data_IF_110767056187
#
_entry.id   IF_110767056187
#
_cell.length_a   1.000
_cell.length_b   1.000
_cell.length_c   1.000
_cell.angle_alpha   90.00
_cell.angle_beta   90.00
_cell.angle_gamma   90.00
#
_symmetry.space_group_name_H-M   'P 1'
#
loop_
_entity.id
_entity.type
_entity.pdbx_description
1 polymer ?
#
# COMPACT_ATOMS: atom_id res chain seq x y z
N UNK A 1 -49.93 37.38 14.83
CA UNK A 1 -48.97 37.90 14.33
C UNK A 1 -47.64 37.51 14.52
N UNK A 2 -47.12 36.77 15.62
CA UNK A 2 -45.58 36.29 15.87
C UNK A 2 -45.66 35.07 14.76
N UNK A 3 -46.35 34.26 14.33
CA UNK A 3 -45.71 32.97 13.37
C UNK A 3 -45.62 33.46 11.99
N UNK A 4 -45.96 34.79 11.87
CA UNK A 4 -46.16 35.46 10.73
C UNK A 4 -44.84 36.10 10.13
N UNK A 5 -43.95 36.50 11.25
CA UNK A 5 -43.07 37.86 11.99
C UNK A 5 -41.92 36.42 11.64
N UNK A 6 -41.95 35.18 12.10
CA UNK A 6 -41.06 34.21 12.37
C UNK A 6 -40.59 33.54 10.87
N UNK A 7 -41.77 33.31 10.35
CA UNK A 7 -41.58 33.18 8.84
C UNK A 7 -40.85 34.11 7.35
N UNK A 8 -41.06 35.32 7.94
CA UNK A 8 -40.65 36.31 7.38
C UNK A 8 -39.55 37.02 7.33
N UNK A 9 -38.92 36.57 7.91
CA UNK A 9 -37.63 37.01 9.14
C UNK A 9 -36.90 35.72 8.34
N UNK A 10 -37.19 34.12 8.22
CA UNK A 10 -36.41 33.54 8.02
C UNK A 10 -35.97 33.40 6.28
N UNK A 11 -37.52 34.25 5.73
CA UNK A 11 -37.26 33.99 4.45
C UNK A 11 -36.35 34.89 4.13
N UNK A 12 -35.87 36.02 4.48
CA UNK A 12 -35.20 37.22 4.03
C UNK A 12 -33.75 36.75 4.26
N UNK A 13 -33.72 35.39 5.71
CA UNK A 13 -32.47 35.26 5.75
C UNK A 13 -31.62 34.05 4.72
N UNK A 14 -32.79 33.48 4.13
CA UNK A 14 -32.42 32.47 3.20
C UNK A 14 -31.96 33.23 2.02
N UNK A 15 -32.55 34.14 1.58
CA UNK A 15 -32.12 35.11 -0.14
C UNK A 15 -31.22 35.86 0.79
N UNK A 16 -30.88 36.36 1.53
CA UNK A 16 -29.82 36.91 2.44
C UNK A 16 -28.40 35.71 1.96
N UNK A 17 -28.34 34.97 1.86
CA UNK A 17 -27.70 33.33 2.12
C UNK A 17 -27.57 33.05 1.06
N UNK A 18 -28.34 33.21 -0.22
CA UNK A 18 -28.17 32.99 -1.68
C UNK A 18 -27.73 34.31 -2.07
N UNK A 19 -27.84 35.14 -1.80
CA UNK A 19 -27.33 36.90 -2.66
C UNK A 19 -25.69 36.60 -2.62
N UNK A 20 -25.24 36.35 -1.03
CA UNK A 20 -24.16 36.29 -0.72
C UNK A 20 -22.87 35.16 -1.51
N UNK A 21 -23.74 33.96 -1.90
CA UNK A 21 -23.08 32.89 -2.85
C UNK A 21 -22.73 33.45 -4.08
N UNK A 22 -23.37 34.55 -4.81
CA UNK A 22 -23.32 35.19 -6.23
C UNK A 22 -21.84 36.15 -6.93
N UNK A 23 -21.20 35.94 -5.99
CA UNK A 23 -19.50 36.70 -6.35
C UNK A 23 -19.43 35.79 -7.18
N UNK A 24 -19.42 36.06 -8.35
CA UNK A 24 -18.35 35.73 -8.79
C UNK A 24 -17.38 35.69 -8.81
N UNK A 25 -16.33 34.54 -9.05
CA UNK A 25 -14.42 34.47 -8.55
C UNK A 25 -14.44 34.69 -10.00
N UNK A 26 -13.50 35.81 -9.87
CA UNK A 26 -13.26 36.53 -11.35
C UNK A 26 -11.96 35.40 -12.06
N UNK A 27 -12.68 34.95 -12.84
CA UNK A 27 -11.59 33.62 -13.55
C UNK A 27 -10.57 34.64 -14.61
N UNK A 28 -10.44 35.14 -13.36
CA UNK A 28 -8.20 36.10 -14.61
C UNK A 28 -7.55 35.08 -14.69
N UNK A 29 -8.05 34.34 -15.63
CA UNK A 29 -6.47 33.35 -15.86
C UNK A 29 -5.04 34.17 -15.67
N UNK A 30 -4.25 33.69 -14.63
CA UNK A 30 -3.12 34.20 -14.52
C UNK A 30 -2.66 33.87 -15.68
N UNK A 31 -2.15 34.98 -16.69
CA UNK A 31 -1.40 34.49 -17.53
C UNK A 31 0.28 34.86 -17.71
N UNK A 32 1.50 34.24 -16.23
CA UNK A 32 2.52 34.50 -16.06
C UNK A 32 2.70 35.09 -17.38
N UNK A 33 3.09 36.30 -17.57
CA UNK A 33 4.16 36.77 -18.39
C UNK A 33 5.15 35.85 -17.88
N UNK A 34 6.10 34.79 -18.67
CA UNK A 34 7.00 34.55 -18.57
C UNK A 34 8.10 35.39 -18.20
N UNK A 35 8.38 36.03 -17.37
CA UNK A 35 9.69 37.08 -17.06
C UNK A 35 11.27 35.91 -16.80
N UNK A 36 11.83 36.60 -18.07
CA UNK A 36 13.23 35.58 -18.01
C UNK A 36 13.76 35.84 -16.41
N UNK A 37 13.45 34.62 -15.89
CA UNK A 37 14.07 34.80 -14.61
C UNK A 37 15.76 34.60 -14.56
N UNK A 38 16.47 35.52 -14.35
CA UNK A 38 17.60 35.61 -14.28
C UNK A 38 18.64 35.00 -13.41
N UNK A 39 17.75 34.40 -12.35
CA UNK A 39 18.60 33.09 -11.23
C UNK A 39 17.66 31.79 -11.78
N UNK A 40 18.30 30.72 -11.50
CA UNK A 40 17.98 29.44 -11.86
C UNK A 40 17.11 29.14 -10.44
N UNK A 41 15.90 28.28 -11.05
CA UNK A 41 15.15 28.18 -9.78
C UNK A 41 15.56 26.38 -9.32
N UNK A 42 15.91 26.18 -7.81
CA UNK A 42 16.58 25.27 -7.80
C UNK A 42 15.52 23.88 -6.89
N UNK A 43 14.74 22.78 -7.05
CA UNK A 43 13.99 21.81 -6.28
C UNK A 43 14.66 21.14 -5.99
N UNK A 44 13.98 20.70 -4.53
CA UNK A 44 14.20 19.95 -3.87
C UNK A 44 13.38 18.64 -3.69
N UNK A 45 13.47 17.48 -3.87
CA UNK A 45 12.48 17.12 -3.76
C UNK A 45 12.63 15.76 -2.57
N UNK A 46 11.69 15.55 -1.39
CA UNK A 46 11.90 14.73 -0.40
C UNK A 46 11.26 13.75 -0.61
N UNK A 47 11.12 12.34 -0.49
CA UNK A 47 10.69 11.08 -0.48
C UNK A 47 10.69 11.24 1.27
N UNK A 48 9.44 10.94 1.46
CA UNK A 48 9.23 10.88 3.08
C UNK A 48 8.71 9.38 2.94
N UNK A 49 9.26 8.45 3.36
CA UNK A 49 9.49 6.74 3.20
C UNK A 49 8.86 6.19 4.91
N UNK A 50 7.93 6.59 5.53
CA UNK A 50 7.21 5.98 6.60
C UNK A 50 5.98 5.04 6.60
N UNK A 51 6.29 4.34 7.83
CA UNK A 51 4.95 3.44 8.56
C UNK A 51 5.34 3.46 9.71
N UNK A 52 3.65 3.19 10.01
CA UNK A 52 3.42 3.41 11.63
C UNK A 52 3.89 2.27 12.28
N UNK A 53 4.22 2.11 13.63
CA UNK A 53 4.77 0.85 13.98
C UNK A 53 3.59 -0.26 14.53
N UNK A 54 3.93 -1.12 13.70
CA UNK A 54 2.92 -1.86 13.81
C UNK A 54 3.04 -3.69 14.59
N UNK A 55 4.54 -3.38 14.99
CA UNK A 55 5.00 -4.71 16.08
C UNK A 55 4.57 -4.53 17.73
N UNK A 56 3.30 -5.96 17.92
CA UNK A 56 3.00 -5.96 19.00
C UNK A 56 4.16 -6.63 19.74
N UNK A 57 5.23 -6.14 20.60
CA UNK A 57 5.71 -6.82 21.81
C UNK A 57 4.89 -7.69 22.36
N UNK A 58 4.06 -7.79 23.31
CA UNK A 58 3.51 -8.48 23.69
C UNK A 58 3.07 -10.31 22.83
N UNK A 59 2.58 -9.93 21.85
CA UNK A 59 2.68 -11.28 20.57
C UNK A 59 3.51 -11.15 19.94
N UNK A 60 5.04 -10.41 19.54
CA UNK A 60 5.66 -10.45 19.19
C UNK A 60 5.50 -11.11 17.82
N UNK A 61 4.50 -10.16 16.62
CA UNK A 61 4.19 -10.18 15.62
C UNK A 61 4.08 -8.74 14.91
N UNK A 62 3.77 -8.67 13.72
CA UNK A 62 3.45 -7.04 13.26
C UNK A 62 1.73 -7.48 12.55
N UNK A 63 1.00 -6.75 12.93
CA UNK A 63 -0.47 -6.74 13.38
C UNK A 63 -0.86 -6.26 12.08
N UNK A 64 -0.17 -5.83 11.35
CA UNK A 64 -0.95 -5.86 9.45
C UNK A 64 0.42 -5.57 9.05
N UNK A 65 0.13 -6.15 7.70
CA UNK A 65 1.32 -6.15 6.66
C UNK A 65 1.86 -5.77 5.74
N UNK A 66 2.11 -4.04 6.54
CA UNK A 66 2.27 -2.92 5.00
C UNK A 66 3.55 -2.68 5.02
N UNK A 67 4.87 -2.90 5.62
CA UNK A 67 5.71 -2.52 5.53
C UNK A 67 6.24 -3.75 4.69
N UNK A 68 6.05 -5.17 4.99
CA UNK A 68 6.09 -5.94 4.21
C UNK A 68 5.56 -5.64 2.92
N UNK A 69 4.48 -5.37 2.21
CA UNK A 69 3.76 -5.09 1.20
C UNK A 69 4.38 -4.05 0.56
N UNK A 70 4.81 -2.86 1.19
CA UNK A 70 5.35 -1.50 0.42
C UNK A 70 7.10 -2.00 -0.26
N UNK A 71 7.31 -2.72 0.87
CA UNK A 71 8.76 -3.30 1.07
C UNK A 71 8.97 -4.03 -0.52
N UNK A 72 8.39 -4.81 -1.25
CA UNK A 72 8.42 -5.47 -2.16
C UNK A 72 7.98 -4.75 -3.49
N UNK A 73 7.56 -3.57 -3.20
CA UNK A 73 7.17 -2.60 -4.09
C UNK A 73 7.65 -1.09 -3.89
N UNK A 74 7.37 -0.47 -3.53
CA UNK A 74 7.80 1.18 -3.33
C UNK A 74 9.25 1.47 -2.46
N UNK A 75 9.24 1.02 -1.83
CA UNK A 75 10.84 0.97 -1.09
C UNK A 75 11.60 0.63 -1.54
N UNK A 76 11.64 -0.63 -2.41
CA UNK A 76 12.86 -0.87 -3.31
C UNK A 76 13.23 0.19 -4.63
N UNK A 77 11.89 -0.02 -5.30
CA UNK A 77 11.35 0.37 -6.27
C UNK A 77 12.32 1.84 -6.50
N UNK A 78 12.10 3.14 -5.31
CA UNK A 78 11.98 4.16 -5.87
C UNK A 78 13.58 4.61 -5.76
N UNK A 79 14.32 3.10 -5.35
CA UNK A 79 16.12 4.01 -5.21
C UNK A 79 16.23 3.34 -6.30
N UNK A 80 15.17 1.73 -6.64
CA UNK A 80 16.26 1.07 -7.57
C UNK A 80 15.92 1.62 -8.89
N UNK A 81 15.14 2.27 -9.63
CA UNK A 81 15.06 3.38 -10.33
C UNK A 81 16.59 4.18 -10.93
N UNK A 82 17.45 4.88 -9.85
CA UNK A 82 17.82 5.96 -9.65
C UNK A 82 19.08 5.42 -10.14
N UNK A 83 19.18 4.12 -9.96
CA UNK A 83 20.47 3.18 -10.74
C UNK A 83 20.86 3.37 -12.35
N UNK A 84 19.50 4.16 -12.99
CA UNK A 84 19.19 3.97 -14.25
C UNK A 84 19.32 5.39 -14.76
N UNK A 85 19.77 6.85 -13.81
CA UNK A 85 19.91 7.99 -13.44
C UNK A 85 20.82 8.66 -12.85
N UNK A 86 22.03 7.93 -13.04
CA UNK A 86 22.85 8.50 -11.92
C UNK A 86 22.94 9.98 -11.98
N UNK A 87 22.60 10.76 -12.74
CA UNK A 87 23.21 12.16 -12.90
C UNK A 87 21.80 12.62 -11.92
N UNK A 88 20.58 12.19 -11.26
CA UNK A 88 19.60 12.41 -10.66
C UNK A 88 20.02 12.72 -9.40
N UNK A 89 19.38 13.31 -8.60
CA UNK A 89 19.78 13.29 -7.13
C UNK A 89 18.94 13.48 -6.33
N UNK A 90 18.37 12.81 -5.40
CA UNK A 90 17.05 12.86 -4.43
C UNK A 90 17.73 12.37 -3.28
N UNK A 91 16.36 13.26 -2.18
CA UNK A 91 16.44 13.17 -0.81
C UNK A 91 15.38 11.53 -0.58
N UNK A 92 15.75 11.25 0.65
CA UNK A 92 15.27 10.48 1.21
C UNK A 92 15.10 10.19 2.67
N UNK A 93 13.71 10.84 3.23
CA UNK A 93 13.54 10.28 4.55
C UNK A 93 12.89 9.32 5.36
N UNK A 94 14.08 8.60 5.78
CA UNK A 94 13.59 7.37 6.31
C UNK A 94 13.36 7.55 7.95
N UNK A 95 11.98 6.79 8.32
CA UNK A 95 11.51 6.66 9.79
C UNK A 95 12.03 5.71 10.01
N UNK A 96 12.65 5.91 11.15
CA UNK A 96 13.17 4.65 12.16
C UNK A 96 12.06 3.62 12.38
N UNK A 97 10.79 3.89 12.63
CA UNK A 97 9.97 2.98 12.54
C UNK A 97 9.82 2.08 11.73
N UNK A 98 9.80 2.72 10.32
CA UNK A 98 10.04 1.51 9.21
C UNK A 98 11.25 0.57 8.93
N UNK A 99 12.68 1.35 9.42
CA UNK A 99 13.43 0.79 9.15
C UNK A 99 13.77 -0.31 10.25
N UNK A 100 13.58 -0.06 11.42
CA UNK A 100 13.33 -1.17 12.49
C UNK A 100 12.61 -2.16 12.14
N UNK A 101 11.13 -1.95 11.70
CA UNK A 101 10.27 -2.99 11.27
C UNK A 101 11.04 -4.22 10.08
N UNK A 102 11.68 -3.38 9.45
CA UNK A 102 12.08 -3.74 8.26
C UNK A 102 13.43 -5.23 8.80
N UNK A 103 14.18 -4.31 9.77
CA UNK A 103 14.81 -5.63 10.52
C UNK A 103 14.13 -6.58 11.47
N UNK A 104 12.83 -6.66 11.94
CA UNK A 104 12.17 -7.63 12.36
C UNK A 104 11.94 -8.34 11.58
N UNK A 105 11.26 -8.01 10.29
CA UNK A 105 11.24 -9.27 9.31
C UNK A 105 12.69 -10.17 8.67
N UNK A 106 13.63 -9.22 8.57
CA UNK A 106 14.40 -9.72 7.49
C UNK A 106 15.71 -9.96 8.43
N UNK A 107 15.65 -9.67 9.76
CA UNK A 107 17.12 -10.64 10.57
C UNK A 107 16.64 -11.10 11.92
N UNK A 108 15.17 -10.95 12.48
CA UNK A 108 14.54 -11.49 13.45
C UNK A 108 13.17 -12.25 13.29
N UNK A 109 13.38 -12.64 11.81
CA UNK A 109 11.91 -13.50 11.86
C UNK A 109 10.66 -12.67 12.09
N UNK A 110 10.44 -11.80 12.57
CA UNK A 110 9.05 -11.73 12.91
C UNK A 110 8.05 -11.42 11.85
N UNK A 111 7.02 -11.67 11.72
CA UNK A 111 5.83 -11.83 10.95
C UNK A 111 4.88 -11.36 11.30
N UNK A 112 3.95 -10.89 10.08
CA UNK A 112 2.50 -10.71 10.34
C UNK A 112 2.07 -11.23 10.30
N UNK A 113 0.68 -11.25 10.71
CA UNK A 113 -0.49 -11.83 10.76
C UNK A 113 -0.90 -12.69 9.43
N UNK A 114 -0.77 -12.04 8.45
CA UNK A 114 -1.16 -12.32 7.06
C UNK A 114 -0.06 -13.05 6.17
N UNK A 115 1.03 -12.67 6.62
CA UNK A 115 2.25 -13.73 6.58
C UNK A 115 2.16 -15.27 6.85
N UNK A 116 1.66 -15.18 8.56
CA UNK A 116 1.93 -16.33 9.06
C UNK A 116 0.63 -17.20 8.40
N UNK A 117 -0.64 -16.61 8.18
CA UNK A 117 -1.79 -17.18 7.33
C UNK A 117 -1.61 -17.85 6.22
N UNK A 118 -0.49 -16.83 5.02
CA UNK A 118 0.04 -17.00 3.69
C UNK A 118 0.49 -18.18 3.51
N UNK A 119 1.62 -18.42 4.94
CA UNK A 119 2.36 -20.01 5.05
C UNK A 119 1.69 -20.80 5.41
N UNK A 120 0.75 -20.65 5.88
CA UNK A 120 0.13 -22.01 6.62
C UNK A 120 -0.67 -22.79 5.73
N UNK A 121 -0.14 -24.06 5.33
CA UNK A 121 -0.75 -25.09 4.40
C UNK A 121 -2.21 -24.39 4.33
N UNK A 122 -3.01 -24.66 3.06
CA UNK A 122 -4.17 -24.46 2.88
C UNK A 122 -5.42 -25.58 3.57
N UNK A 123 -5.09 -27.17 3.01
CA UNK A 123 -5.82 -27.83 4.20
C UNK A 123 -5.80 -27.43 5.26
N UNK A 124 -4.57 -27.14 6.58
CA UNK A 124 -4.33 -26.67 7.78
C UNK A 124 -5.45 -25.91 8.33
N UNK A 125 -5.89 -24.78 7.48
CA UNK A 125 -6.62 -23.84 7.63
C UNK A 125 -8.05 -23.87 8.69
N UNK A 126 -7.81 -23.19 9.86
CA UNK A 126 -8.91 -23.31 10.98
C UNK A 126 -10.45 -22.51 10.31
N UNK A 127 -11.35 -22.88 11.13
CA UNK A 127 -12.84 -21.58 10.43
C UNK A 127 -11.97 -20.34 10.43
N UNK A 128 -11.46 -20.13 11.71
CA UNK A 128 -11.42 -18.72 12.10
C UNK A 128 -9.89 -17.81 10.98
N UNK A 129 -9.02 -18.83 10.62
CA UNK A 129 -8.38 -18.63 9.52
C UNK A 129 -8.80 -18.39 8.34
N UNK A 130 -9.72 -19.32 8.00
CA UNK A 130 -10.75 -19.14 6.87
C UNK A 130 -11.17 -17.87 6.71
N UNK A 131 -11.96 -17.72 7.99
CA UNK A 131 -12.55 -16.19 8.04
C UNK A 131 -11.53 -14.66 7.61
N UNK A 132 -10.40 -15.25 8.16
CA UNK A 132 -9.70 -13.87 8.60
C UNK A 132 -8.87 -13.36 6.97
N UNK A 133 -8.52 -15.06 6.10
CA UNK A 133 -8.59 -14.68 4.72
C UNK A 133 -9.27 -14.25 3.74
N UNK A 134 -10.24 -14.45 4.11
CA UNK A 134 -11.89 -13.67 3.48
C UNK A 134 -11.86 -12.59 3.12
N UNK A 135 -11.62 -12.25 4.38
CA UNK A 135 -12.14 -10.86 4.66
C UNK A 135 -11.48 -9.80 4.76
N UNK A 136 -9.46 -9.90 4.59
CA UNK A 136 -8.20 -9.36 4.16
C UNK A 136 -7.65 -9.56 3.14
N UNK A 137 -7.58 -10.89 2.65
CA UNK A 137 -6.42 -10.92 1.20
C UNK A 137 -6.97 -10.20 0.16
N UNK A 138 -8.20 -9.61 0.16
CA UNK A 138 -8.58 -8.52 -1.01
C UNK A 138 -8.11 -7.13 -0.47
N UNK A 139 -7.62 -7.08 0.41
CA UNK A 139 -7.03 -5.39 0.88
C UNK A 139 -6.09 -4.93 0.18
N UNK A 140 -6.70 -4.55 -1.36
CA UNK A 140 -5.90 -4.33 -2.34
C UNK A 140 -6.88 -3.49 -2.98
N UNK A 141 -6.25 -2.10 -4.02
CA UNK A 141 -7.17 -1.75 -4.94
C UNK A 141 -7.48 -2.46 -6.36
N UNK A 142 -8.92 -2.99 -5.98
CA UNK A 142 -9.39 -3.85 -6.38
C UNK A 142 -9.63 -3.41 -8.01
N UNK A 143 -9.69 -2.33 -8.76
CA UNK A 143 -9.22 -1.70 -10.31
C UNK A 143 -8.82 -2.30 -10.68
N UNK A 144 -7.23 -1.63 -9.82
CA UNK A 144 -6.31 -1.30 -10.42
C UNK A 144 -4.96 -3.13 -9.97
N UNK A 145 -5.07 -3.52 -9.42
CA UNK A 145 -4.41 -4.74 -9.21
C UNK A 145 -5.65 -6.23 -9.27
N UNK A 146 -6.00 -5.99 -8.62
CA UNK A 146 -7.12 -7.56 -8.55
C UNK A 146 -7.81 -7.57 -9.79
N UNK A 147 -8.75 -6.87 -10.63
CA UNK A 147 -8.68 -7.04 -12.12
C UNK A 147 -7.75 -7.51 -13.21
N UNK A 148 -6.57 -7.11 -12.61
CA UNK A 148 -5.34 -7.87 -14.01
C UNK A 148 -5.38 -9.20 -14.02
N UNK A 149 -5.40 -9.79 -12.85
CA UNK A 149 -5.30 -10.91 -12.73
C UNK A 149 -6.50 -11.80 -12.56
N UNK A 150 -7.11 -12.68 -13.91
CA UNK A 150 -8.45 -13.09 -13.96
C UNK A 150 -8.42 -14.29 -12.94
N UNK A 151 -7.56 -14.62 -12.34
CA UNK A 151 -8.01 -15.62 -11.29
C UNK A 151 -8.81 -15.04 -9.88
N UNK A 152 -7.72 -13.99 -9.65
CA UNK A 152 -7.91 -12.95 -8.07
C UNK A 152 -8.66 -12.42 -7.93
N UNK A 153 -9.51 -12.15 -9.54
CA UNK A 153 -10.74 -11.89 -9.74
C UNK A 153 -11.86 -12.22 -9.73
N UNK A 154 -11.99 -13.65 -9.61
CA UNK A 154 -12.67 -14.87 -9.90
C UNK A 154 -12.96 -14.91 -8.09
N UNK A 155 -11.87 -15.06 -7.71
CA UNK A 155 -11.33 -15.46 -6.42
C UNK A 155 -12.52 -13.97 -5.82
N UNK A 156 -12.57 -13.43 -5.58
CA UNK A 156 -13.01 -12.08 -5.24
C UNK A 156 -14.38 -11.71 -5.57
N UNK A 157 -15.22 -12.08 -7.04
CA UNK A 157 -16.19 -12.24 -7.28
C UNK A 157 -16.83 -13.64 -6.52
N UNK A 158 -16.31 -14.73 -6.39
CA UNK A 158 -16.82 -15.86 -5.69
C UNK A 158 -16.97 -15.50 -4.09
N UNK A 159 -16.18 -15.07 -3.06
CA UNK A 159 -16.21 -14.62 -1.98
C UNK A 159 -17.52 -13.30 -1.79
N UNK A 160 -17.58 -12.38 -2.97
CA UNK A 160 -18.40 -11.41 -2.80
C UNK A 160 -17.80 -10.43 -2.52
N UNK A 161 -18.73 -9.14 -3.20
CA UNK A 161 -18.03 -7.62 -2.60
C UNK A 161 -18.20 -7.16 -0.93
N UNK A 162 -19.12 -7.61 -0.70
CA UNK A 162 -19.70 -7.15 0.98
C UNK A 162 -18.47 -7.97 1.95
N UNK A 163 -18.13 -7.96 2.95
CA UNK A 163 -17.77 -8.27 4.30
C UNK A 163 -18.17 -8.90 5.05
N UNK A 164 -19.47 -8.64 5.10
CA UNK A 164 -20.92 -8.66 6.38
C UNK A 164 -20.49 -10.64 6.61
N UNK A 165 -21.16 -10.59 7.84
CA UNK A 165 -20.85 -11.94 8.35
C UNK A 165 -21.68 -12.96 7.31
N UNK A 166 -22.87 -12.77 6.96
CA UNK A 166 -23.58 -13.55 6.53
C UNK A 166 -22.65 -14.15 4.81
N UNK A 167 -22.22 -12.93 4.25
CA UNK A 167 -21.49 -13.25 3.22
C UNK A 167 -20.16 -14.21 3.05
N UNK A 168 -19.45 -13.73 4.33
CA UNK A 168 -18.26 -14.84 4.41
C UNK A 168 -18.59 -15.90 5.02
N UNK A 169 -19.33 -16.08 6.08
CA UNK A 169 -20.16 -17.67 6.24
C UNK A 169 -20.27 -18.36 4.80
N UNK A 170 -20.80 -18.08 3.94
CA UNK A 170 -21.75 -18.44 2.45
C UNK A 170 -19.86 -18.49 1.85
N UNK A 171 -19.61 -17.44 1.65
CA UNK A 171 -17.54 -17.79 1.15
C UNK A 171 -17.03 -18.99 1.90
N UNK A 172 -16.76 -19.23 3.17
CA UNK A 172 -16.11 -20.57 3.76
C UNK A 172 -16.25 -21.52 3.13
N UNK A 173 -18.31 -21.80 3.02
CA UNK A 173 -18.90 -22.91 2.53
C UNK A 173 -18.58 -23.31 1.42
N UNK A 174 -18.37 -22.23 0.25
CA UNK A 174 -17.91 -22.34 -1.10
C UNK A 174 -16.57 -22.08 -1.58
N UNK A 175 -15.58 -21.97 -1.08
CA UNK A 175 -14.27 -21.71 -1.00
C UNK A 175 -13.56 -23.24 -1.18
N UNK A 176 -13.12 -24.09 -1.67
CA UNK A 176 -12.24 -25.20 -1.60
C UNK A 176 -10.67 -24.70 -1.56
N UNK A 177 -10.33 -25.76 -0.81
CA UNK A 177 -8.85 -25.89 -0.38
C UNK A 177 -7.94 -25.20 -1.49
N UNK A 178 -8.08 -25.26 -2.90
CA UNK A 178 -7.21 -24.21 -3.58
C UNK A 178 -7.64 -23.19 -4.09
N UNK A 179 -8.87 -22.73 -3.83
CA UNK A 179 -9.27 -21.27 -3.92
C UNK A 179 -8.60 -20.47 -2.66
N UNK A 180 -8.50 -21.48 -1.65
CA UNK A 180 -7.72 -20.51 -0.02
C UNK A 180 -6.56 -20.87 -0.59
N UNK A 181 -5.72 -21.61 -1.31
CA UNK A 181 -4.11 -21.41 -1.87
C UNK A 181 -3.87 -20.76 -2.99
N UNK A 182 -4.72 -20.52 -3.70
CA UNK A 182 -5.09 -19.31 -4.79
C UNK A 182 -4.81 -18.47 -4.57
N UNK A 183 -5.78 -18.01 -3.25
CA UNK A 183 -6.09 -16.88 -2.61
C UNK A 183 -4.51 -16.39 -1.78
N UNK A 184 -3.90 -16.96 -1.08
CA UNK A 184 -2.94 -16.92 -0.21
C UNK A 184 -1.70 -16.66 -1.43
N UNK A 185 -1.70 -17.47 -2.71
CA UNK A 185 -0.64 -16.43 -3.44
C UNK A 185 -1.19 -15.52 -3.96
N UNK A 186 -2.02 -15.72 -4.35
CA UNK A 186 -2.47 -14.07 -5.13
C UNK A 186 -2.29 -12.72 -4.44
N UNK A 187 -2.62 -13.15 -3.08
CA UNK A 187 -2.16 -11.54 -2.28
C UNK A 187 -1.18 -11.31 -2.42
N UNK A 188 -0.41 -12.09 -2.24
CA UNK A 188 1.23 -11.74 -2.14
C UNK A 188 1.98 -11.18 -3.13
N UNK A 189 1.34 -12.10 -4.69
CA UNK A 189 2.11 -12.30 -5.70
C UNK A 189 1.62 -10.74 -6.51
N UNK A 190 0.60 -10.32 -5.98
CA UNK A 190 -0.03 -9.11 -6.83
C UNK A 190 0.29 -8.19 -6.30
N UNK A 191 0.93 -7.89 -4.93
CA UNK A 191 1.81 -7.06 -4.60
C UNK A 191 3.38 -6.55 -5.19
N UNK A 192 4.04 -7.19 -5.71
CA UNK A 192 4.91 -7.29 -6.22
C UNK A 192 4.95 -6.01 -7.27
N UNK A 193 6.10 -5.03 -7.03
CA UNK A 193 6.28 -4.16 -8.17
C UNK A 193 6.30 -4.72 -9.94
N UNK A 194 5.71 -4.13 -10.68
CA UNK A 194 5.46 -4.74 -12.25
C UNK A 194 6.93 -5.22 -12.88
N UNK A 195 8.11 -3.96 -12.27
CA UNK A 195 8.92 -4.68 -12.92
C UNK A 195 9.10 -5.99 -12.43
N UNK A 196 9.07 -6.06 -11.07
CA UNK A 196 9.57 -8.09 -10.41
C UNK A 196 8.86 -8.97 -11.06
N UNK A 197 7.41 -8.44 -11.60
CA UNK A 197 6.21 -9.46 -12.19
C UNK A 197 6.61 -9.72 -13.31
N UNK A 198 7.31 -8.70 -13.82
CA UNK A 198 7.44 -8.66 -15.49
C UNK A 198 9.31 -9.37 -15.82
N UNK A 199 10.03 -9.29 -14.86
CA UNK A 199 12.04 -9.60 -15.27
C UNK A 199 12.00 -10.50 -14.35
N UNK A 200 11.44 -10.87 -13.49
CA UNK A 200 11.90 -11.61 -12.35
C UNK A 200 11.42 -12.91 -13.15
N UNK A 201 12.29 -14.47 -13.98
CA UNK A 201 11.68 -15.18 -14.64
C UNK A 201 10.75 -16.05 -13.53
N UNK A 202 10.69 -16.40 -12.24
CA UNK A 202 9.95 -17.12 -11.04
C UNK A 202 8.84 -16.56 -10.91
N UNK A 203 8.51 -14.96 -10.71
CA UNK A 203 7.19 -14.18 -10.55
C UNK A 203 6.77 -14.30 -11.73
N UNK A 204 7.33 -13.96 -13.17
CA UNK A 204 6.33 -13.83 -14.59
C UNK A 204 5.79 -15.36 -14.71
N UNK A 205 6.34 -16.51 -14.51
CA UNK A 205 6.21 -17.55 -14.77
C UNK A 205 4.92 -18.17 -13.37
N UNK A 206 4.68 -17.99 -11.87
CA UNK A 206 3.80 -18.02 -11.47
C UNK A 206 2.60 -16.84 -12.20
N UNK A 207 2.58 -15.64 -12.34
CA UNK A 207 1.79 -14.73 -12.90
C UNK A 207 1.08 -15.63 -14.40
N UNK A 208 2.44 -16.33 -15.19
CA UNK A 208 1.67 -16.76 -16.18
C UNK A 208 0.80 -18.02 -16.37
N UNK A 209 1.11 -19.05 -15.07
CA UNK A 209 0.38 -20.02 -14.80
C UNK A 209 -0.95 -19.70 -14.29
N UNK A 210 -1.13 -18.73 -12.88
CA UNK A 210 -2.46 -18.09 -13.15
C UNK A 210 -3.35 -18.68 -12.37
N UNK A 211 -3.28 -19.61 -11.60
CA UNK A 211 -4.09 -20.76 -10.87
C UNK A 211 -3.59 -21.95 -10.45
N UNK A 212 -4.40 -22.44 -9.80
CA UNK A 212 -3.83 -24.37 -8.90
C UNK A 212 -2.66 -24.04 -8.60
N UNK A 213 -2.33 -23.15 -7.56
CA UNK A 213 -0.93 -22.80 -7.14
C UNK A 213 -0.77 -24.20 -6.32
N UNK A 214 1.05 -24.60 -6.17
CA UNK A 214 1.26 -25.30 -4.90
C UNK A 214 1.65 -25.03 -3.82
N UNK A 215 1.83 -25.47 -2.76
CA UNK A 215 2.43 -24.96 -1.87
C UNK A 215 3.84 -24.39 -1.92
N UNK A 216 4.55 -25.26 -2.76
CA UNK A 216 6.26 -25.08 -3.24
C UNK A 216 5.92 -23.79 -3.88
N UNK A 217 4.69 -23.41 -4.55
CA UNK A 217 4.85 -21.86 -5.46
C UNK A 217 4.76 -20.77 -4.60
N UNK A 218 3.76 -21.53 -3.22
CA UNK A 218 3.20 -20.39 -2.15
C UNK A 218 4.46 -19.92 -1.29
N UNK A 219 5.37 -21.36 -1.16
CA UNK A 219 7.16 -20.87 -0.66
C UNK A 219 8.00 -19.93 -1.48
N UNK A 220 8.00 -20.26 -2.74
CA UNK A 220 8.56 -19.53 -3.63
C UNK A 220 8.29 -17.73 -3.65
N UNK A 221 6.53 -17.27 -3.92
CA UNK A 221 6.45 -16.22 -3.71
C UNK A 221 7.00 -15.25 -2.49
N UNK A 222 6.70 -16.03 -0.87
CA UNK A 222 7.34 -15.48 -0.02
C UNK A 222 8.89 -15.34 0.10
N UNK A 223 9.42 -16.49 -0.70
CA UNK A 223 10.87 -16.45 -0.31
C UNK A 223 11.17 -15.08 -1.15
N UNK A 224 10.44 -14.91 -2.36
CA UNK A 224 11.06 -13.85 -3.52
C UNK A 224 10.76 -12.76 -2.12
N UNK A 225 9.80 -12.78 -1.43
CA UNK A 225 9.93 -11.12 -1.03
C UNK A 225 11.17 -10.88 0.27
N UNK A 226 11.38 -11.72 0.59
CA UNK A 226 12.45 -11.61 1.63
C UNK A 226 13.51 -11.34 1.16
N UNK A 227 13.98 -11.92 -0.05
CA UNK A 227 15.16 -11.64 -1.23
C UNK A 227 15.11 -9.93 -1.41
N UNK A 228 13.54 -8.99 -1.56
CA UNK A 228 13.44 -8.02 -2.21
C UNK A 228 13.88 -7.29 -0.82
N UNK A 229 13.21 -7.38 0.31
CA UNK A 229 13.42 -7.01 1.93
C UNK A 229 14.80 -6.73 2.16
N UNK A 230 15.19 -8.04 2.06
CA UNK A 230 17.20 -7.41 2.42
C UNK A 230 17.52 -6.86 1.58
N UNK A 231 17.11 -6.51 0.43
CA UNK A 231 17.92 -5.80 -0.45
C UNK A 231 17.82 -4.50 -0.14
N UNK A 232 16.96 -3.92 0.63
CA UNK A 232 16.54 -2.53 0.28
C UNK A 232 17.42 -1.70 1.27
N UNK A 233 18.12 -1.82 2.56
CA UNK A 233 18.73 -0.80 3.38
C UNK A 233 20.27 -0.99 2.48
N UNK A 234 20.55 -2.05 2.61
CA UNK A 234 22.23 -2.38 1.28
C UNK A 234 22.17 -1.22 0.15
N UNK A 235 20.54 -0.95 -0.33
CA UNK A 235 20.67 -0.22 -1.64
C UNK A 235 20.56 1.17 -1.28
N UNK A 236 19.99 1.89 0.00
CA UNK A 236 19.72 2.92 0.53
C UNK A 236 20.99 3.06 0.59
N UNK A 237 22.42 2.61 1.13
CA UNK A 237 23.73 2.63 2.13
C UNK A 237 24.53 2.71 0.29
N UNK A 238 24.08 1.87 -0.72
CA UNK A 238 25.29 2.24 -1.71
C UNK A 238 25.06 3.27 -2.46
N UNK A 239 23.52 3.94 -2.73
CA UNK A 239 23.14 5.13 -3.00
C UNK A 239 23.49 6.39 -2.13
N UNK A 240 24.15 6.29 -1.48
CA UNK A 240 24.29 7.24 -0.45
C UNK A 240 25.77 7.39 -0.44
N UNK A 241 26.46 6.30 -0.37
CA UNK A 241 27.61 6.17 -0.62
C UNK A 241 28.34 6.58 -1.64
N UNK A 242 27.64 6.63 -3.10
CA UNK A 242 27.42 6.89 -4.38
C UNK A 242 27.29 8.70 -4.29
N UNK A 243 26.91 9.52 -3.52
CA UNK A 243 26.73 10.39 -3.38
C UNK A 243 25.41 10.72 -4.53
N UNK A 244 24.56 9.68 -4.26
CA UNK A 244 23.34 9.87 -5.06
C UNK A 244 22.24 10.65 -4.90
N UNK A 245 22.18 9.82 -3.27
CA UNK A 245 20.64 10.27 -2.22
C UNK A 245 21.29 10.53 -1.33
N UNK A 246 20.90 11.66 -0.66
CA UNK A 246 21.05 11.97 0.92
C UNK A 246 19.51 11.27 1.81
N UNK A 247 20.08 10.44 2.64
CA UNK A 247 19.57 10.24 3.56
C UNK A 247 19.01 11.23 4.98
N UNK A 248 17.88 11.49 4.98
CA UNK A 248 17.37 12.28 6.64
C UNK A 248 16.70 11.32 7.37
N UNK A 249 16.06 11.45 8.29
CA UNK A 249 15.89 11.02 9.31
C UNK A 249 14.87 11.87 10.00
N UNK A 250 13.94 11.36 10.89
CA UNK A 250 13.24 12.28 11.78
C UNK A 250 12.65 11.27 13.09
N UNK A 251 12.14 11.73 14.10
CA UNK A 251 11.96 11.00 15.17
C UNK A 251 10.90 9.50 14.94
N UNK A 252 11.50 8.29 15.73
CA UNK A 252 10.79 7.41 15.48
C UNK A 252 9.15 7.05 15.67
N UNK A 253 8.79 8.03 16.00
CA UNK A 253 7.10 8.21 16.25
C UNK A 253 6.71 9.79 15.72
N UNK A 254 6.82 9.90 14.85
CA UNK A 254 6.36 11.31 14.16
C UNK A 254 5.07 10.73 13.67
N UNK A 255 3.88 11.50 14.92
CA UNK A 255 2.95 11.62 14.34
C UNK A 255 3.24 12.62 13.77
N UNK A 256 2.74 12.97 12.25
CA UNK A 256 2.60 13.65 11.36
C UNK A 256 1.07 14.51 12.37
N UNK A 257 1.44 15.42 13.19
CA UNK A 257 0.15 16.50 13.29
C UNK A 257 0.56 17.35 11.86
N UNK A 258 -0.44 16.82 11.42
CA UNK A 258 -1.47 17.75 10.75
C UNK A 258 -2.13 19.11 11.23
N UNK A 259 -1.32 19.88 11.23
CA UNK A 259 -1.72 21.17 11.94
C UNK A 259 -1.90 21.50 10.92
N UNK A 260 -3.20 21.86 9.95
CA UNK A 260 -3.43 22.51 9.01
C UNK A 260 -4.73 23.45 9.69
#
# INVERSE_FOLDING_TARGET
MKRFLSLFLSLILVVLFTVSFSQEIPTKIYNPKIQKVSQPLYVAIIWHNHQPLYYDPDQNINILPWVRMHAIKDYYDMAYILKNYPQVKANFNMVPSLLYQLELYTKKGIKDKYLILAEKPAEELTLEDKEFILRRFFDVNWDRIIKKFPRYWELLNKRGQSIDDVVIAKAIQNFTVQDFRDLQVWFNLAWFDPDFQEHDKELANLIKKGRNFTEEDKKLVIKKQYEIMSKIIPLYVELQKNKQIEVTTTHSFTLLCLFL
#
